data_IF_047576670909
#
_entry.id   IF_047576670909
#
_cell.length_a   1.000
_cell.length_b   1.000
_cell.length_c   1.000
_cell.angle_alpha   90.00
_cell.angle_beta   90.00
_cell.angle_gamma   90.00
#
_symmetry.space_group_name_H-M   'P 1'
#
loop_
_entity.id
_entity.type
_entity.pdbx_description
1 polymer ?
#
# COMPACT_ATOMS: atom_id res chain seq x y z
N UNK A 1 11.77 -38.16 -17.27
CA UNK A 1 12.00 -36.99 -15.60
C UNK A 1 11.85 -35.86 -15.69
N UNK A 2 10.83 -35.20 -15.80
CA UNK A 2 10.89 -33.66 -16.28
C UNK A 2 10.44 -33.02 -14.70
N UNK A 3 11.48 -32.30 -14.77
CA UNK A 3 11.70 -31.27 -13.80
C UNK A 3 11.23 -30.25 -13.91
N UNK A 4 9.82 -30.49 -13.86
CA UNK A 4 8.73 -28.80 -13.83
C UNK A 4 9.39 -27.91 -12.73
N UNK A 5 9.62 -26.88 -12.78
CA UNK A 5 9.97 -26.08 -12.33
C UNK A 5 8.81 -24.93 -11.92
N UNK A 6 8.10 -25.62 -11.03
CA UNK A 6 6.78 -24.90 -10.55
C UNK A 6 6.95 -23.32 -10.30
N UNK A 7 6.50 -22.49 -11.20
CA UNK A 7 6.48 -20.85 -11.46
C UNK A 7 5.54 -20.98 -9.91
N UNK A 8 6.21 -19.96 -8.78
CA UNK A 8 5.49 -19.78 -7.99
C UNK A 8 4.10 -19.11 -8.09
N UNK A 9 2.94 -19.20 -7.76
CA UNK A 9 1.80 -18.57 -7.96
C UNK A 9 1.50 -17.55 -7.24
N UNK A 10 2.79 -16.44 -7.49
CA UNK A 10 2.49 -14.90 -7.09
C UNK A 10 2.44 -14.16 -7.85
N UNK A 11 0.61 -13.85 -8.03
CA UNK A 11 0.46 -12.31 -9.47
C UNK A 11 1.53 -11.43 -8.98
N UNK A 12 0.91 -10.59 -9.71
CA UNK A 12 2.29 -9.37 -10.29
C UNK A 12 2.23 -8.44 -8.69
N UNK A 13 0.94 -8.56 -8.10
CA UNK A 13 1.92 -7.79 -6.58
C UNK A 13 2.61 -8.41 -5.59
N UNK A 14 2.51 -9.74 -5.57
CA UNK A 14 3.64 -10.64 -4.42
C UNK A 14 4.91 -10.39 -5.53
N UNK A 15 5.06 -10.14 -6.87
CA UNK A 15 6.27 -10.28 -7.14
C UNK A 15 6.91 -8.45 -7.01
N UNK A 16 5.75 -7.65 -7.19
CA UNK A 16 6.13 -6.50 -6.80
C UNK A 16 6.82 -6.15 -5.24
N UNK A 17 5.75 -6.89 -4.33
CA UNK A 17 6.46 -7.21 -2.52
C UNK A 17 7.70 -7.44 -2.78
N UNK A 18 7.96 -8.56 -3.62
CA UNK A 18 9.43 -9.40 -3.43
C UNK A 18 10.41 -8.69 -4.51
N UNK A 19 10.04 -7.85 -4.52
CA UNK A 19 11.18 -6.83 -5.46
C UNK A 19 11.29 -6.01 -4.65
N UNK A 20 10.90 -4.78 -3.79
CA UNK A 20 11.04 -4.25 -3.04
C UNK A 20 11.92 -4.36 -1.69
N UNK A 21 12.81 -3.50 -1.18
CA UNK A 21 14.00 -3.88 -0.50
C UNK A 21 12.84 -4.14 0.81
N UNK A 22 13.41 -5.26 1.71
CA UNK A 22 13.21 -5.34 2.75
C UNK A 22 12.44 -4.10 3.64
N UNK A 23 13.41 -2.87 4.27
CA UNK A 23 13.07 -1.61 4.89
C UNK A 23 12.24 -1.34 4.44
N UNK A 24 11.55 -1.32 3.21
CA UNK A 24 10.68 -0.57 2.55
C UNK A 24 9.55 -1.39 2.37
N UNK A 25 8.86 -2.95 3.12
CA UNK A 25 8.02 -3.40 3.28
C UNK A 25 6.94 -3.35 4.86
N UNK A 26 6.20 -2.83 5.01
CA UNK A 26 5.07 -2.72 5.64
C UNK A 26 4.37 -1.53 5.63
N UNK A 27 3.53 -1.43 7.00
CA UNK A 27 2.58 -0.36 7.00
C UNK A 27 2.73 0.89 7.39
N UNK A 28 4.26 1.10 7.80
CA UNK A 28 5.12 2.08 8.53
C UNK A 28 6.38 1.92 7.70
N UNK A 29 6.99 3.20 7.29
CA UNK A 29 8.16 2.93 6.70
C UNK A 29 8.86 4.60 6.92
N UNK A 30 10.05 4.26 7.46
CA UNK A 30 10.67 5.09 8.32
C UNK A 30 12.39 4.90 8.98
N UNK A 31 12.51 5.25 9.85
CA UNK A 31 13.84 6.25 10.39
C UNK A 31 14.92 5.09 10.56
N UNK A 32 15.27 3.72 10.08
CA UNK A 32 15.87 2.85 9.96
C UNK A 32 16.27 2.64 8.46
N UNK A 33 16.16 3.48 7.23
CA UNK A 33 16.34 3.64 6.33
C UNK A 33 17.80 4.57 6.29
N UNK A 34 18.58 4.24 5.77
CA UNK A 34 20.01 4.55 5.84
C UNK A 34 20.75 4.26 4.42
N UNK A 35 20.87 5.61 3.71
CA UNK A 35 21.15 5.57 2.27
C UNK A 35 21.38 6.82 1.73
N UNK A 36 21.46 7.87 2.08
CA UNK A 36 22.33 9.26 1.69
C UNK A 36 22.57 10.03 2.88
N UNK A 37 23.94 10.72 2.47
CA UNK A 37 24.24 12.12 3.12
C UNK A 37 24.11 12.86 3.06
N UNK A 38 23.50 14.24 3.95
CA UNK A 38 23.27 15.57 4.26
C UNK A 38 21.37 15.74 4.17
N UNK A 39 21.47 14.56 4.68
CA UNK A 39 19.61 14.67 5.95
C UNK A 39 19.55 13.75 6.91
N UNK A 40 19.48 13.91 8.33
CA UNK A 40 20.02 13.43 9.45
C UNK A 40 18.87 11.94 9.27
N UNK A 41 18.97 11.06 8.88
CA UNK A 41 18.34 9.81 9.14
C UNK A 41 17.65 9.80 10.48
N UNK A 42 16.10 9.92 10.01
CA UNK A 42 15.86 10.14 11.66
C UNK A 42 14.05 11.00 11.22
N UNK A 43 14.10 11.44 9.73
CA UNK A 43 12.67 12.74 10.08
C UNK A 43 11.88 12.40 9.41
N UNK A 44 11.57 11.40 8.61
CA UNK A 44 10.26 10.86 7.80
C UNK A 44 9.20 9.46 8.36
N UNK A 45 8.49 9.71 8.53
CA UNK A 45 7.58 8.24 8.76
C UNK A 45 6.63 8.46 7.46
N UNK A 46 6.03 7.33 6.93
CA UNK A 46 5.38 7.28 6.17
C UNK A 46 4.25 6.14 6.42
N UNK A 47 3.09 6.80 6.58
CA UNK A 47 2.03 6.04 7.08
C UNK A 47 1.26 5.61 6.14
N UNK A 48 1.22 4.48 6.02
CA UNK A 48 0.26 3.47 4.82
C UNK A 48 -0.23 3.16 5.03
N UNK A 49 -0.85 2.69 6.47
CA UNK A 49 -2.08 2.02 7.39
C UNK A 49 -3.19 2.00 6.72
N UNK A 50 -4.17 0.96 6.47
CA UNK A 50 -5.50 1.44 5.82
C UNK A 50 -5.57 1.51 4.50
N UNK A 51 -4.34 1.09 4.02
CA UNK A 51 -4.53 1.53 2.17
C UNK A 51 -4.60 -0.29 1.44
N UNK A 52 -5.41 -0.16 0.65
CA UNK A 52 -5.46 -1.47 -0.55
C UNK A 52 -3.92 -1.53 -0.66
N UNK A 53 -3.58 -3.16 -0.53
CA UNK A 53 -2.00 -3.66 -0.81
C UNK A 53 -1.31 -3.10 -1.28
N UNK A 54 -2.36 -2.59 -2.80
CA UNK A 54 -1.73 -2.66 -4.11
C UNK A 54 -0.66 -1.21 -3.65
N UNK A 55 -1.72 -0.13 -3.45
CA UNK A 55 -1.57 1.26 -3.16
C UNK A 55 0.08 1.32 -2.10
N UNK A 56 -0.31 0.67 -1.30
CA UNK A 56 0.91 0.74 -0.32
C UNK A 56 2.15 0.49 -0.57
N UNK A 57 1.73 -0.82 -1.57
CA UNK A 57 3.36 -1.36 -2.30
C UNK A 57 3.87 -0.21 -3.05
N UNK A 58 3.17 0.33 -4.14
CA UNK A 58 2.92 1.13 -5.15
C UNK A 58 4.00 2.73 -4.72
N UNK A 59 3.34 3.00 -3.38
CA UNK A 59 3.79 4.24 -2.81
C UNK A 59 4.96 3.98 -2.21
N UNK A 60 5.31 2.71 -1.51
CA UNK A 60 6.58 2.71 -0.91
C UNK A 60 8.37 2.32 -2.26
N UNK A 61 7.14 2.04 -3.19
CA UNK A 61 8.13 1.61 -4.44
C UNK A 61 8.54 3.50 -4.90
N UNK A 62 7.69 4.25 -5.00
CA UNK A 62 7.73 5.52 -5.44
C UNK A 62 8.50 6.16 -3.98
N UNK A 63 8.56 6.18 -3.02
CA UNK A 63 9.01 6.78 -1.57
C UNK A 63 10.72 6.12 -2.50
N UNK A 64 10.91 4.61 -2.34
CA UNK A 64 11.97 4.08 -2.54
C UNK A 64 13.13 4.77 -3.67
N UNK A 65 12.48 4.76 -4.74
CA UNK A 65 12.91 5.56 -5.92
C UNK A 65 13.36 6.71 -5.43
N UNK A 66 12.53 7.74 -4.88
CA UNK A 66 13.10 8.86 -4.42
C UNK A 66 14.48 8.89 -3.57
N UNK A 67 14.29 8.06 -2.78
CA UNK A 67 15.29 7.98 -1.65
C UNK A 67 16.96 7.93 -2.84
N UNK A 68 16.78 7.08 -3.89
CA UNK A 68 17.72 6.21 -4.69
C UNK A 68 18.49 7.04 -5.90
N UNK A 69 17.31 7.94 -6.02
CA UNK A 69 17.73 9.27 -6.91
C UNK A 69 18.31 10.85 -5.73
N UNK A 70 18.63 10.31 -4.46
CA UNK A 70 19.28 11.52 -4.08
C UNK A 70 18.19 12.66 -3.39
N UNK A 71 16.92 12.48 -3.82
CA UNK A 71 15.70 13.52 -3.27
C UNK A 71 14.97 12.80 -2.23
N UNK A 72 14.92 14.00 -1.68
CA UNK A 72 14.01 13.66 0.03
C UNK A 72 12.90 12.79 -0.19
N UNK A 73 11.92 12.31 0.32
CA UNK A 73 10.86 11.78 0.54
C UNK A 73 9.64 12.41 0.85
N UNK A 74 8.71 13.01 -0.59
CA UNK A 74 7.58 13.78 -0.59
C UNK A 74 5.92 13.34 0.39
N UNK A 75 6.83 12.75 1.54
CA UNK A 75 6.19 12.22 2.61
C UNK A 75 4.64 12.97 3.09
N UNK A 76 4.47 14.41 3.05
CA UNK A 76 3.30 15.13 2.48
C UNK A 76 1.95 14.74 1.87
N UNK A 77 2.85 14.60 0.48
CA UNK A 77 2.16 14.12 -0.78
C UNK A 77 1.60 12.94 -0.68
N UNK A 78 2.34 12.09 -0.11
CA UNK A 78 2.14 10.60 -0.24
C UNK A 78 0.62 10.67 1.12
N UNK A 79 1.33 11.37 2.34
CA UNK A 79 -0.22 11.48 3.47
C UNK A 79 -1.11 11.78 2.90
N UNK A 80 -1.42 12.87 1.78
CA UNK A 80 -2.67 13.18 1.32
C UNK A 80 -3.33 12.11 0.28
N UNK A 81 -2.69 11.46 -0.29
CA UNK A 81 -2.85 10.57 -1.41
C UNK A 81 -3.28 9.64 -0.13
N UNK A 82 -2.87 9.11 0.61
CA UNK A 82 -2.88 7.69 1.58
C UNK A 82 -4.53 7.99 2.23
N UNK A 83 -4.44 9.21 2.84
CA UNK A 83 -5.81 9.62 3.31
C UNK A 83 -6.44 9.99 2.65
N UNK A 84 -6.79 10.77 1.28
CA UNK A 84 -7.86 10.16 0.19
C UNK A 84 -7.87 8.99 -0.03
N UNK A 85 -7.64 8.23 -0.22
CA UNK A 85 -7.45 6.88 -0.74
C UNK A 85 -8.29 6.29 0.43
N UNK A 86 -7.96 6.26 1.22
CA UNK A 86 -8.05 6.06 2.84
C UNK A 86 -9.61 5.93 3.19
N UNK A 87 -10.13 6.99 2.55
CA UNK A 87 -11.31 7.64 2.89
C UNK A 87 -12.39 7.79 1.96
N UNK A 88 -11.89 7.37 0.58
CA UNK A 88 -12.78 6.95 -0.31
C UNK A 88 -12.94 5.43 -0.17
N UNK A 89 -12.29 4.71 0.21
CA UNK A 89 -12.81 2.91 1.11
C UNK A 89 -14.08 3.30 2.24
N UNK A 90 -13.57 4.01 2.90
CA UNK A 90 -14.30 3.80 4.14
C UNK A 90 -15.92 4.72 3.59
N UNK A 91 -15.76 5.77 3.26
CA UNK A 91 -17.22 6.37 2.76
C UNK A 91 -17.87 6.08 1.65
N UNK A 92 -17.35 4.54 1.31
CA UNK A 92 -18.50 3.79 0.10
C UNK A 92 -18.06 4.38 -1.42
N UNK A 93 -17.12 5.61 -1.24
CA UNK A 93 -16.73 5.77 -3.08
C UNK A 93 -15.86 4.99 -3.96
N UNK A 94 -15.55 3.87 -2.86
CA UNK A 94 -14.33 2.49 -3.66
C UNK A 94 -15.03 2.55 -5.31
N UNK A 95 -16.61 2.42 -5.49
CA UNK A 95 -17.10 1.94 -6.56
C UNK A 95 -17.23 3.45 -7.45
N UNK A 96 -17.13 4.61 -6.86
CA UNK A 96 -16.65 5.77 -7.74
C UNK A 96 -15.81 6.43 -8.31
N UNK A 97 -14.33 6.00 -7.66
CA UNK A 97 -13.60 5.82 -7.83
C UNK A 97 -12.79 5.08 -9.49
N UNK A 98 -11.87 6.09 -10.61
CA UNK A 98 -11.78 5.53 -11.78
C UNK A 98 -11.39 4.62 -11.85
N UNK A 99 -11.07 3.28 -12.65
CA UNK A 99 -11.48 1.74 -12.76
C UNK A 99 -10.37 1.60 -12.31
N UNK A 100 -8.93 2.58 -12.65
CA UNK A 100 -7.59 1.89 -12.08
C UNK A 100 -7.59 2.43 -10.77
N UNK A 101 -7.83 2.70 -9.95
CA UNK A 101 -7.47 3.35 -9.25
C UNK A 101 -8.95 2.02 -8.19
N UNK A 102 -10.58 1.41 -8.45
CA UNK A 102 -10.90 0.70 -8.18
C UNK A 102 -10.34 -0.58 -8.15
N UNK A 103 -10.11 -0.96 -8.66
CA UNK A 103 -9.05 -2.19 -8.94
C UNK A 103 -7.95 -2.40 -7.30
N UNK A 104 -7.35 -1.64 -7.30
CA UNK A 104 -6.65 -1.57 -6.29
C UNK A 104 -7.81 -2.12 -4.88
N UNK A 105 -8.79 -1.21 -4.67
CA UNK A 105 -9.70 -0.88 -3.72
C UNK A 105 -10.46 -1.97 -3.64
N UNK A 106 -10.69 -3.19 -4.73
CA UNK A 106 -10.89 -4.46 -4.23
C UNK A 106 -11.00 -5.16 -3.69
N UNK A 107 -10.05 -5.35 -3.01
CA UNK A 107 -9.75 -6.29 -1.67
C UNK A 107 -9.94 -5.91 -0.83
N UNK A 108 -10.24 -4.34 -0.41
CA UNK A 108 -10.54 -3.71 1.07
C UNK A 108 -12.67 -4.14 1.41
N UNK A 109 -13.42 -4.91 0.50
CA UNK A 109 -14.54 -4.85 0.24
C UNK A 109 -14.64 -6.49 0.55
N UNK A 110 -13.44 -6.98 1.21
CA UNK A 110 -13.39 -8.52 1.82
C UNK A 110 -13.35 -8.39 3.49
N UNK A 111 -13.16 -7.42 3.63
CA UNK A 111 -13.01 -7.13 5.07
C UNK A 111 -14.30 -6.60 5.86
N UNK A 112 -14.96 -5.59 5.15
CA UNK A 112 -16.20 -5.39 5.65
C UNK A 112 -17.46 -6.36 5.75
N UNK A 113 -17.21 -7.65 4.65
CA UNK A 113 -18.07 -8.21 4.85
C UNK A 113 -18.62 -9.05 5.88
N UNK A 114 -17.94 -9.03 6.91
CA UNK A 114 -18.25 -9.62 8.35
C UNK A 114 -18.14 -9.00 9.56
N UNK A 115 -18.66 -8.11 9.47
CA UNK A 115 -19.29 -7.27 10.28
C UNK A 115 -20.70 -7.20 10.45
N UNK A 116 -21.65 -7.99 11.29
CA UNK A 116 -22.63 -8.01 11.36
C UNK A 116 -24.11 -7.77 10.65
N UNK A 117 -24.88 -9.45 10.33
CA UNK A 117 -26.10 -9.38 10.17
C UNK A 117 -26.62 -9.02 10.99
N UNK A 118 -27.37 -7.65 11.02
CA UNK A 118 -28.54 -7.05 11.68
C UNK A 118 -29.76 -7.61 11.25
N UNK A 119 -29.94 -8.27 11.12
CA UNK A 119 -31.42 -9.16 10.63
C UNK A 119 -32.15 -8.25 10.93
N UNK A 120 -33.08 -7.36 9.91
CA UNK A 120 -33.95 -6.64 10.59
C UNK A 120 -35.68 -7.85 11.18
N UNK A 121 -35.59 -6.96 12.58
CA UNK A 121 -36.56 -7.18 13.32
C UNK A 121 -37.68 -6.04 13.26
N UNK A 122 -38.57 -6.52 12.69
CA UNK A 122 -39.84 -6.02 12.45
C UNK A 122 -40.85 -7.14 13.33
N UNK A 123 -41.71 -7.22 14.50
CA UNK A 123 -42.66 -6.81 14.96
C UNK A 123 -43.36 -6.58 16.02
#
# INVERSE_FOLDING_TARGET
MQGGLREPAYGPLARLESDLPHAWRGEIIGPGLTGHTDRPAGSFTLDLRDLPDRFRLEMAWMAHWQLLDGASVMVYQFGRIAHLLRSAARCGYADRLPASLRSGCRNLRRRCGSSGSMAAIIS
#
